data_IF_187521784908
#
_entry.id   IF_187521784908
#
_cell.length_a   1.000
_cell.length_b   1.000
_cell.length_c   1.000
_cell.angle_alpha   90.00
_cell.angle_beta   90.00
_cell.angle_gamma   90.00
#
_symmetry.space_group_name_H-M   'P 1'
#
loop_
_entity.id
_entity.type
_entity.pdbx_description
1 polymer ?
#
# COMPACT_ATOMS: atom_id res chain seq x y z
N UNK A 1 -4.86 4.12 23.89
CA UNK A 1 -3.79 4.41 24.96
C UNK A 1 -2.58 3.57 25.09
N UNK A 2 -1.55 3.55 24.45
CA UNK A 2 -0.77 2.88 23.85
C UNK A 2 0.49 4.44 23.42
N UNK A 3 0.15 5.25 22.63
CA UNK A 3 0.98 6.60 22.01
C UNK A 3 1.07 7.46 23.24
N UNK A 4 0.79 7.36 24.43
CA UNK A 4 0.50 8.16 25.76
C UNK A 4 1.38 7.45 26.08
N UNK A 5 2.21 5.89 26.58
CA UNK A 5 2.90 5.33 27.45
C UNK A 5 4.52 5.31 26.81
N UNK A 6 4.93 6.15 25.67
CA UNK A 6 6.29 6.43 25.51
C UNK A 6 7.93 5.90 26.11
N UNK A 7 7.39 5.84 27.52
CA UNK A 7 8.45 5.77 28.59
C UNK A 7 8.35 4.65 29.01
N UNK A 8 7.76 3.51 28.72
CA UNK A 8 7.81 1.96 29.13
C UNK A 8 7.41 1.43 28.29
N UNK A 9 8.80 0.65 27.80
CA UNK A 9 9.05 -0.11 26.85
C UNK A 9 8.16 -1.45 27.56
N UNK A 10 7.96 -2.34 28.38
CA UNK A 10 7.68 -3.45 28.87
C UNK A 10 6.36 -3.27 28.85
N UNK A 11 5.49 -2.62 29.11
CA UNK A 11 4.03 -2.19 28.92
C UNK A 11 3.69 -1.74 27.29
N UNK A 12 4.75 -1.64 26.65
CA UNK A 12 4.54 -1.79 25.19
C UNK A 12 4.48 -2.81 24.44
N UNK A 13 5.58 -4.20 25.09
CA UNK A 13 5.55 -5.00 24.68
C UNK A 13 4.61 -6.21 24.99
N UNK A 14 4.15 -6.11 25.97
CA UNK A 14 2.75 -6.99 27.02
C UNK A 14 1.87 -6.32 25.61
N UNK A 15 1.37 -4.80 25.84
CA UNK A 15 0.11 -4.57 24.88
C UNK A 15 0.46 -5.05 23.26
N UNK A 16 1.46 -5.19 22.68
CA UNK A 16 1.73 -5.69 21.47
C UNK A 16 1.97 -7.02 20.86
N UNK A 17 2.52 -7.65 22.15
CA UNK A 17 1.69 -9.48 22.64
C UNK A 17 0.57 -9.41 22.44
N UNK A 18 -0.44 -8.84 23.05
CA UNK A 18 -1.84 -9.16 23.61
C UNK A 18 -2.86 -8.48 21.95
N UNK A 19 -2.01 -7.83 21.27
CA UNK A 19 -2.76 -7.33 19.94
C UNK A 19 -2.50 -8.07 18.73
N UNK A 20 -1.30 -9.21 18.97
CA UNK A 20 -0.88 -10.13 17.90
C UNK A 20 -1.60 -11.13 18.57
N UNK A 21 -1.75 -11.67 19.36
CA UNK A 21 -2.88 -12.58 19.95
C UNK A 21 -4.12 -12.27 19.86
N UNK A 22 -4.87 -11.47 19.67
CA UNK A 22 -5.87 -11.26 19.04
C UNK A 22 -6.54 -11.10 17.68
N UNK A 23 -5.25 -10.70 16.71
CA UNK A 23 -5.17 -10.57 15.31
C UNK A 23 -5.25 -12.05 15.05
N UNK A 24 -4.39 -12.63 15.46
CA UNK A 24 -4.28 -14.52 15.27
C UNK A 24 -5.10 -14.81 15.46
N UNK A 25 -6.46 -14.78 16.67
CA UNK A 25 -7.45 -15.03 17.03
C UNK A 25 -8.55 -14.93 16.20
N UNK A 26 -8.68 -13.69 15.59
CA UNK A 26 -9.66 -13.31 14.88
C UNK A 26 -9.56 -14.01 13.67
N UNK A 27 -8.05 -14.21 13.23
CA UNK A 27 -7.97 -14.59 11.68
C UNK A 27 -8.39 -16.17 11.85
N UNK A 28 -7.27 -16.89 12.65
CA UNK A 28 -7.29 -18.30 12.23
C UNK A 28 -8.43 -19.06 13.26
N UNK A 29 -9.10 -18.44 14.24
CA UNK A 29 -9.85 -19.07 14.85
C UNK A 29 -11.22 -18.62 14.89
N UNK A 30 -11.35 -17.15 14.65
CA UNK A 30 -12.64 -16.63 13.72
C UNK A 30 -13.00 -16.39 12.52
N UNK A 31 -11.59 -16.67 11.44
CA UNK A 31 -11.51 -16.53 10.12
C UNK A 31 -12.75 -15.16 9.54
N UNK A 32 -11.88 -13.78 10.61
CA UNK A 32 -12.79 -12.64 10.04
C UNK A 32 -12.00 -12.37 9.17
N UNK A 33 -12.71 -11.70 8.20
CA UNK A 33 -12.60 -11.00 6.83
C UNK A 33 -13.09 -9.79 6.57
N UNK A 34 -12.58 -8.45 7.36
CA UNK A 34 -13.65 -7.63 7.27
C UNK A 34 -12.31 -6.23 7.28
N UNK A 35 -12.89 -5.51 6.56
CA UNK A 35 -11.99 -4.26 6.28
C UNK A 35 -11.19 -3.74 7.51
N UNK A 36 -11.84 -3.99 9.23
CA UNK A 36 -11.22 -3.35 9.82
C UNK A 36 -10.08 -3.75 10.84
N UNK A 37 -10.24 -5.03 10.33
CA UNK A 37 -9.43 -5.84 10.76
C UNK A 37 -7.96 -6.03 9.85
N UNK A 38 -8.48 -5.20 8.31
CA UNK A 38 -7.29 -5.01 7.98
C UNK A 38 -6.54 -3.11 8.39
N UNK A 39 -7.53 -2.09 8.88
CA UNK A 39 -7.16 -1.40 8.91
C UNK A 39 -6.18 -1.18 10.46
N UNK A 40 -6.81 -2.62 11.37
CA UNK A 40 -6.12 -2.59 12.59
C UNK A 40 -4.60 -3.42 12.59
N UNK A 41 -4.47 -4.03 11.85
CA UNK A 41 -2.88 -4.40 10.62
C UNK A 41 -2.33 -3.29 10.80
N UNK A 42 -3.27 -2.48 9.43
CA UNK A 42 -2.11 -1.43 9.09
C UNK A 42 -1.57 -0.50 9.95
N UNK A 43 -2.52 -0.07 11.24
CA UNK A 43 -2.01 0.78 12.36
C UNK A 43 -1.40 0.06 13.03
N UNK A 44 -1.08 -1.32 13.12
CA UNK A 44 -0.24 -2.11 14.28
C UNK A 44 0.97 -1.87 13.67
N UNK A 45 1.12 -1.76 12.02
CA UNK A 45 2.32 -2.06 11.12
C UNK A 45 2.62 -0.77 11.32
N UNK A 46 1.98 0.28 11.18
CA UNK A 46 2.72 1.62 11.07
C UNK A 46 3.09 2.39 12.52
N UNK A 47 3.02 1.59 13.75
CA UNK A 47 3.71 1.55 14.78
C UNK A 47 5.19 1.70 15.17
N UNK A 48 6.09 2.10 14.27
CA UNK A 48 7.70 1.93 14.35
C UNK A 48 8.28 1.34 15.64
N UNK A 49 7.57 2.35 16.28
CA UNK A 49 8.76 2.58 17.76
C UNK A 49 7.85 1.10 18.44
N UNK A 50 7.72 0.40 18.18
CA UNK A 50 7.19 -1.15 18.95
C UNK A 50 8.07 -2.16 18.22
N UNK A 51 8.32 -1.71 16.95
CA UNK A 51 8.77 -2.98 15.85
C UNK A 51 9.96 -3.30 15.82
N UNK A 52 11.18 -2.97 16.49
CA UNK A 52 12.83 -2.98 16.87
C UNK A 52 13.07 -4.59 16.33
N UNK A 53 11.88 -5.13 17.69
CA UNK A 53 12.38 -6.77 17.90
C UNK A 53 11.78 -7.80 17.23
N UNK A 54 10.95 -7.04 16.13
CA UNK A 54 9.53 -8.07 15.60
C UNK A 54 9.95 -9.05 14.73
N UNK A 55 11.53 -8.33 13.66
CA UNK A 55 12.10 -9.44 12.73
C UNK A 55 11.12 -9.74 11.51
N UNK A 56 11.24 -11.43 11.36
CA UNK A 56 10.60 -11.96 11.13
C UNK A 56 8.65 -11.75 10.93
N UNK A 57 8.25 -11.68 12.62
CA UNK A 57 6.92 -11.32 12.36
C UNK A 57 6.29 -10.32 11.69
N UNK A 58 6.82 -9.40 10.64
CA UNK A 58 6.58 -7.72 10.68
C UNK A 58 5.90 -8.84 9.57
N UNK A 59 7.16 -9.42 8.58
CA UNK A 59 6.52 -9.94 7.18
C UNK A 59 5.79 -10.75 7.32
N UNK A 60 4.91 -11.79 8.43
CA UNK A 60 3.63 -12.31 8.86
C UNK A 60 3.11 -11.76 8.43
N UNK A 61 2.90 -10.78 9.51
CA UNK A 61 1.99 -9.56 9.42
C UNK A 61 1.04 -8.59 8.26
N UNK A 62 2.59 -8.67 7.59
CA UNK A 62 2.41 -8.05 6.36
C UNK A 62 1.65 -8.62 5.30
N UNK A 63 1.95 -10.13 5.46
CA UNK A 63 1.29 -11.30 4.24
C UNK A 63 0.06 -11.65 4.77
N UNK A 64 -0.24 -10.94 5.67
CA UNK A 64 -1.92 -11.23 6.09
C UNK A 64 -2.27 -10.26 6.28
N UNK A 65 -2.13 -9.35 6.09
CA UNK A 65 -2.83 -7.79 5.41
C UNK A 65 -2.99 -7.74 4.08
N UNK A 66 -1.89 -8.75 3.49
CA UNK A 66 -1.95 -8.88 1.86
C UNK A 66 -3.35 -9.88 1.29
N UNK A 67 -3.17 -10.83 2.19
CA UNK A 67 -3.88 -12.11 1.65
C UNK A 67 -5.48 -11.04 2.15
N UNK A 68 -5.90 -10.36 3.54
CA UNK A 68 -7.01 -9.57 3.38
C UNK A 68 -7.63 -8.83 2.61
N UNK A 69 -6.57 -8.05 1.67
CA UNK A 69 -6.53 -7.55 0.41
C UNK A 69 -7.27 -8.26 -0.96
N UNK A 70 -6.62 -9.62 -0.90
CA UNK A 70 -6.95 -10.61 -2.01
C UNK A 70 -8.50 -11.22 -1.66
N UNK A 71 -9.21 -11.10 -0.56
CA UNK A 71 -9.92 -11.66 -0.12
C UNK A 71 -11.11 -10.99 0.06
N UNK A 72 -10.55 -10.13 0.39
CA UNK A 72 -11.86 -8.34 0.30
C UNK A 72 -11.88 -8.44 -1.34
N UNK A 73 -11.10 -8.68 -2.07
CA UNK A 73 -11.40 -8.05 -3.66
C UNK A 73 -10.37 -6.71 -3.47
N UNK A 74 -9.84 -6.32 -3.08
CA UNK A 74 -9.41 -4.87 -2.65
C UNK A 74 -8.01 -4.56 -4.17
N UNK A 75 -7.65 -5.68 -4.53
CA UNK A 75 -6.64 -6.17 -5.57
C UNK A 75 -6.97 -5.34 -6.91
N UNK A 76 -8.28 -6.03 -7.20
CA UNK A 76 -8.95 -6.19 -8.36
C UNK A 76 -9.37 -5.06 -9.15
N UNK A 77 -8.74 -4.72 -10.52
CA UNK A 77 -9.79 -3.43 -11.03
C UNK A 77 -11.26 -4.03 -11.31
N UNK A 78 -12.21 -2.97 -11.10
CA UNK A 78 -13.53 -3.12 -10.81
C UNK A 78 -13.80 -3.77 -12.24
N UNK A 79 -14.44 -4.48 -12.89
CA UNK A 79 -13.90 -4.86 -14.21
C UNK A 79 -15.25 -4.36 -14.80
N UNK A 80 -14.90 -3.16 -15.49
CA UNK A 80 -15.23 -2.88 -16.62
C UNK A 80 -15.68 -3.99 -17.64
N UNK A 81 -17.11 -4.78 -17.72
CA UNK A 81 -17.42 -6.32 -18.13
C UNK A 81 -16.65 -6.05 -19.91
N UNK A 82 -15.91 -6.87 -19.37
CA UNK A 82 -15.53 -8.04 -20.60
C UNK A 82 -14.76 -9.10 -20.58
N UNK A 83 -14.68 -10.18 -19.70
CA UNK A 83 -14.07 -11.20 -19.69
C UNK A 83 -14.49 -12.03 -20.77
N UNK A 84 -13.61 -11.80 -21.93
CA UNK A 84 -13.48 -13.34 -22.60
C UNK A 84 -11.77 -14.09 -22.36
N UNK A 85 -12.25 -14.71 -21.61
CA UNK A 85 -11.70 -15.97 -21.13
C UNK A 85 -11.92 -17.36 -21.50
N UNK A 86 -11.27 -17.95 -22.23
CA UNK A 86 -11.80 -19.50 -22.90
C UNK A 86 -11.69 -20.40 -21.63
N UNK A 87 -12.42 -20.35 -20.06
CA UNK A 87 -12.81 -21.45 -19.22
C UNK A 87 -13.76 -20.84 -18.31
N UNK A 88 -14.55 -19.93 -18.87
CA UNK A 88 -15.60 -19.69 -17.60
C UNK A 88 -17.32 -20.59 -18.55
N UNK A 89 -17.12 -21.52 -18.32
CA UNK A 89 -18.28 -22.17 -18.44
C UNK A 89 -19.31 -22.42 -17.37
N UNK A 90 -18.62 -22.13 -15.94
CA UNK A 90 -19.29 -22.22 -14.56
C UNK A 90 -19.78 -21.61 -14.25
N UNK A 91 -19.32 -19.91 -14.27
CA UNK A 91 -20.05 -18.64 -13.95
C UNK A 91 -20.92 -17.87 -14.69
N UNK A 92 -21.63 -18.55 -15.61
CA UNK A 92 -22.92 -18.15 -16.79
C UNK A 92 -24.19 -17.82 -15.89
N UNK A 93 -24.69 -18.47 -14.74
CA UNK A 93 -25.51 -18.42 -13.81
C UNK A 93 -25.46 -17.47 -12.56
N UNK A 94 -24.06 -16.72 -12.35
CA UNK A 94 -24.43 -15.47 -11.49
C UNK A 94 -24.85 -14.52 -11.95
N UNK A 95 -25.57 -14.03 -11.97
CA UNK A 95 -26.69 -12.45 -12.24
C UNK A 95 -25.41 -11.73 -11.94
N UNK A 96 -25.02 -10.38 -13.18
CA UNK A 96 -24.02 -9.65 -12.70
C UNK A 96 -24.21 -8.58 -11.71
N UNK A 97 -24.29 -8.82 -10.64
CA UNK A 97 -24.56 -7.90 -9.87
C UNK A 97 -23.68 -6.80 -10.16
N UNK A 98 -23.85 -5.67 -10.22
CA UNK A 98 -22.80 -4.65 -10.37
C UNK A 98 -21.66 -4.53 -9.44
N UNK A 99 -20.57 -4.78 -9.33
CA UNK A 99 -19.90 -4.64 -8.51
C UNK A 99 -19.82 -3.44 -7.66
N UNK A 100 -19.67 -3.72 -6.44
CA UNK A 100 -20.25 -2.73 -5.51
C UNK A 100 -18.81 -1.64 -5.49
N UNK A 101 -19.12 -0.37 -5.90
CA UNK A 101 -18.02 0.89 -6.24
C UNK A 101 -17.23 0.79 -4.98
N UNK A 102 -15.87 0.17 -4.99
CA UNK A 102 -15.00 0.49 -4.04
C UNK A 102 -15.62 1.94 -2.91
N UNK A 103 -15.20 1.91 -1.45
CA UNK A 103 -15.37 2.81 -0.51
C UNK A 103 -14.11 3.73 -0.44
N UNK A 104 -14.24 4.92 -0.57
CA UNK A 104 -13.05 5.41 -0.29
C UNK A 104 -12.07 4.69 0.79
N UNK A 105 -12.56 4.50 1.97
CA UNK A 105 -11.85 3.66 3.62
C UNK A 105 -11.19 2.52 2.94
N UNK A 106 -11.70 1.69 1.77
CA UNK A 106 -11.22 0.94 1.16
C UNK A 106 -9.95 1.07 0.43
N UNK A 107 -10.43 2.34 -0.41
CA UNK A 107 -8.86 2.70 -1.07
C UNK A 107 -7.94 3.23 -0.28
N UNK A 108 -7.79 3.56 0.66
CA UNK A 108 -6.87 4.21 1.72
C UNK A 108 -6.59 3.22 2.16
N UNK A 109 -7.21 2.24 2.70
CA UNK A 109 -6.31 0.61 2.99
C UNK A 109 -5.56 0.29 2.41
N UNK A 110 -5.87 0.09 0.99
CA UNK A 110 -5.39 -0.95 -0.33
C UNK A 110 -4.23 0.20 -0.74
N UNK A 111 -3.96 1.15 -0.47
CA UNK A 111 -2.95 2.34 -0.89
C UNK A 111 -1.84 2.38 0.47
N UNK A 112 -2.45 1.97 1.82
CA UNK A 112 -1.41 1.59 3.05
C UNK A 112 -1.07 0.69 2.77
N UNK A 113 -1.54 -0.60 2.69
CA UNK A 113 -0.63 -1.63 2.04
C UNK A 113 -0.10 -1.39 1.49
N UNK A 114 -0.25 -1.15 0.67
CA UNK A 114 1.15 -0.96 -0.74
C UNK A 114 2.47 -0.05 -0.11
N UNK A 115 1.97 0.84 0.50
CA UNK A 115 3.13 1.88 1.07
C UNK A 115 3.88 1.37 1.75
N UNK A 116 3.43 0.30 2.99
CA UNK A 116 3.54 -0.11 3.88
C UNK A 116 4.19 -1.22 3.76
N UNK A 117 3.95 -2.04 2.70
CA UNK A 117 4.60 -3.06 1.87
C UNK A 117 5.91 -2.66 1.42
N UNK A 118 6.02 -1.41 0.79
CA UNK A 118 7.18 -0.89 -0.11
C UNK A 118 8.21 -0.91 0.83
N UNK A 119 8.10 -0.41 1.66
CA UNK A 119 8.98 0.53 2.94
C UNK A 119 9.31 -0.67 3.81
N UNK A 120 8.92 -1.82 3.80
CA UNK A 120 8.88 -3.34 4.38
C UNK A 120 10.45 -3.58 3.22
N UNK A 121 10.00 -3.64 2.12
CA UNK A 121 10.61 -4.66 0.83
C UNK A 121 12.45 -3.30 1.29
N UNK A 122 12.36 -2.04 1.54
CA UNK A 122 13.49 -1.69 1.57
C UNK A 122 14.16 -1.83 2.91
N UNK A 123 13.51 -1.97 3.83
CA UNK A 123 14.11 -2.58 5.28
C UNK A 123 14.44 -4.13 5.37
N UNK A 124 13.70 -4.84 5.39
CA UNK A 124 13.71 -6.38 5.13
C UNK A 124 14.18 -6.98 3.99
N UNK A 125 14.71 -6.67 3.24
CA UNK A 125 15.02 -7.16 1.97
C UNK A 125 14.00 -7.94 1.57
N UNK A 126 12.92 -8.55 2.44
CA UNK A 126 11.84 -9.75 2.29
C UNK A 126 10.99 -9.50 0.72
N UNK A 127 10.79 -10.06 -0.23
CA UNK A 127 10.32 -9.97 -1.69
C UNK A 127 8.49 -10.09 -1.65
N UNK A 128 8.21 -9.34 -0.25
CA UNK A 128 6.01 -9.30 -0.09
C UNK A 128 6.16 -8.95 -1.55
N UNK A 129 4.97 -9.83 -2.30
CA UNK A 129 4.15 -9.79 -3.84
C UNK A 129 3.50 -8.38 -4.01
N UNK A 130 3.96 -7.43 -5.01
CA UNK A 130 3.29 -5.65 -4.74
C UNK A 130 2.02 -5.93 -5.12
N UNK A 131 0.91 -4.92 -4.80
CA UNK A 131 -0.26 -4.81 -5.36
C UNK A 131 -0.65 -4.27 -7.15
N UNK A 132 -0.94 -4.82 -8.03
CA UNK A 132 -0.68 -3.97 -9.01
C UNK A 132 -0.70 -2.52 -9.13
N UNK A 133 0.34 -2.19 -10.38
CA UNK A 133 0.17 -0.60 -10.43
C UNK A 133 -1.28 -0.07 -10.65
N UNK A 134 -1.45 -0.84 -11.96
CA UNK A 134 -2.75 -0.03 -12.61
C UNK A 134 -3.86 0.19 -11.21
N UNK A 135 -4.18 -0.77 -10.22
CA UNK A 135 -5.22 -0.79 -9.45
C UNK A 135 -4.88 0.30 -8.17
N UNK A 136 -3.35 0.58 -7.98
CA UNK A 136 -2.73 1.99 -6.88
C UNK A 136 -3.23 3.18 -7.83
N UNK A 137 -2.91 3.15 -8.80
CA UNK A 137 -3.05 4.83 -9.44
C UNK A 137 -4.17 4.83 -9.84
N UNK A 138 -5.58 4.12 -10.07
CA UNK A 138 -6.45 4.54 -9.93
C UNK A 138 -7.47 4.82 -8.96
N UNK A 139 -7.13 4.12 -7.75
CA UNK A 139 -6.79 4.31 -6.47
C UNK A 139 -6.65 5.57 -6.06
N UNK A 140 -5.40 6.38 -6.41
CA UNK A 140 -4.88 7.74 -6.16
C UNK A 140 -5.54 8.50 -6.56
N UNK A 141 -6.22 8.39 -8.31
CA UNK A 141 -6.87 9.55 -9.16
C UNK A 141 -8.00 9.39 -8.47
N UNK A 142 -9.11 8.47 -7.86
CA UNK A 142 -10.46 8.96 -7.59
C UNK A 142 -10.29 9.67 -6.28
N UNK A 143 -9.27 8.91 -5.20
CA UNK A 143 -9.02 9.66 -3.90
C UNK A 143 -8.43 11.63 -3.63
N UNK A 144 -7.65 11.95 -5.30
CA UNK A 144 -7.52 13.15 -5.06
C UNK A 144 -8.44 13.94 -5.90
N UNK A 145 -9.92 13.24 -6.67
CA UNK A 145 -10.84 13.74 -6.61
C UNK A 145 -11.52 13.88 -5.99
N UNK A 146 -11.99 13.07 -4.88
CA UNK A 146 -13.35 13.21 -4.18
C UNK A 146 -12.63 14.29 -2.73
N UNK A 147 -11.13 14.44 -2.70
CA UNK A 147 -11.27 15.37 -1.78
C UNK A 147 -11.96 15.14 -0.22
N UNK A 148 -12.02 13.84 0.18
CA UNK A 148 -13.22 13.83 1.65
C UNK A 148 -12.43 13.79 2.25
N UNK A 149 -11.01 13.65 2.74
CA UNK A 149 -10.31 14.08 3.79
C UNK A 149 -8.80 14.85 3.26
N UNK A 150 -8.43 15.34 4.64
CA UNK A 150 -6.95 16.37 3.91
C UNK A 150 -6.07 15.21 3.83
N UNK A 151 -5.97 14.16 4.72
CA UNK A 151 -4.64 13.12 4.98
C UNK A 151 -4.73 12.12 3.32
N UNK A 152 -5.65 12.15 2.59
CA UNK A 152 -6.22 11.34 1.22
C UNK A 152 -5.15 12.28 0.60
N UNK A 153 -4.37 13.53 0.57
CA UNK A 153 -3.39 14.33 -0.54
C UNK A 153 -2.21 13.88 0.38
N UNK A 154 -1.71 13.73 1.61
CA UNK A 154 -0.62 13.31 1.88
C UNK A 154 -0.31 12.00 1.90
N UNK A 155 -1.76 10.64 1.79
CA UNK A 155 -1.19 9.35 1.56
C UNK A 155 -1.29 9.04 0.02
N UNK A 156 -1.55 9.45 -0.98
CA UNK A 156 -1.29 9.68 -2.40
C UNK A 156 -0.28 10.20 -2.90
N UNK A 157 0.16 11.62 -2.28
CA UNK A 157 1.95 11.77 -2.42
C UNK A 157 2.53 10.25 -1.98
N UNK A 158 2.51 10.12 -1.19
CA UNK A 158 3.59 9.04 -0.12
C UNK A 158 3.51 8.22 -1.14
N UNK A 159 1.96 7.54 -1.95
CA UNK A 159 2.17 6.39 -2.89
C UNK A 159 3.05 6.47 -4.20
N UNK A 160 3.16 7.81 -4.90
CA UNK A 160 2.89 8.26 -5.37
C UNK A 160 4.83 8.19 -5.53
N UNK A 161 5.53 8.39 -4.10
CA UNK A 161 7.19 8.87 -4.13
C UNK A 161 7.39 7.35 -4.25
N UNK A 162 6.32 6.11 -3.50
CA UNK A 162 6.89 5.17 -3.94
C UNK A 162 6.40 4.10 -4.96
N UNK A 163 6.07 4.42 -5.61
CA UNK A 163 6.02 3.97 -7.30
C UNK A 163 7.21 4.57 -7.83
N UNK A 164 7.65 5.73 -7.87
CA UNK A 164 8.93 5.95 -8.42
C UNK A 164 10.22 5.65 -8.02
N UNK A 165 9.97 5.37 -6.23
CA UNK A 165 11.47 4.65 -5.54
C UNK A 165 11.50 3.02 -5.89
N UNK A 166 10.28 2.34 -6.99
CA UNK A 166 10.09 1.17 -6.78
C UNK A 166 10.66 0.97 -8.21
N UNK A 167 10.62 2.23 -9.35
CA UNK A 167 10.44 2.20 -10.63
C UNK A 167 12.09 2.10 -10.88
N UNK A 168 12.71 3.16 -9.85
CA UNK A 168 14.48 3.18 -9.95
C UNK A 168 15.15 2.11 -9.39
N UNK A 169 14.49 1.24 -8.37
CA UNK A 169 15.02 0.06 -7.85
C UNK A 169 15.07 -0.60 -8.91
N UNK A 170 13.98 -1.04 -9.80
CA UNK A 170 13.83 -2.10 -10.69
C UNK A 170 14.79 -1.64 -11.65
N UNK A 171 14.60 -0.50 -12.09
CA UNK A 171 16.02 -0.10 -13.30
C UNK A 171 16.76 -0.17 -12.88
N UNK A 172 17.66 -0.05 -11.96
CA UNK A 172 19.18 -0.49 -11.41
C UNK A 172 19.32 -2.00 -11.51
N UNK A 173 18.42 -2.42 -10.82
CA UNK A 173 18.74 -4.28 -10.81
C UNK A 173 18.81 -4.65 -11.99
N UNK A 174 17.48 -4.51 -12.75
CA UNK A 174 18.26 -5.14 -14.10
C UNK A 174 19.19 -4.76 -14.68
N UNK A 175 19.30 -3.61 -15.10
CA UNK A 175 21.01 -3.18 -15.09
C UNK A 175 22.32 -3.67 -14.78
N UNK A 176 22.34 -3.77 -13.18
CA UNK A 176 23.36 -4.34 -12.45
C UNK A 176 23.48 -6.37 -13.16
N UNK A 177 22.29 -6.58 -13.28
CA UNK A 177 22.11 -8.18 -13.64
C UNK A 177 22.54 -8.38 -15.25
N UNK A 178 22.38 -6.86 -16.19
CA UNK A 178 23.09 -7.14 -17.47
C UNK A 178 24.20 -6.72 -17.60
N UNK A 179 25.39 -7.70 -17.74
CA UNK A 179 26.82 -7.20 -17.33
C UNK A 179 27.15 -6.68 -19.02
N UNK A 180 26.50 -5.78 -19.21
CA UNK A 180 27.21 -4.95 -20.64
C UNK A 180 27.74 -3.68 -20.48
N UNK A 181 28.75 -3.05 -20.75
CA UNK A 181 29.69 -1.78 -20.39
C UNK A 181 29.21 -0.82 -20.77
N UNK A 182 27.63 -0.80 -21.49
CA UNK A 182 27.21 0.34 -22.07
C UNK A 182 26.18 0.47 -21.19
N UNK A 183 26.01 2.09 -21.05
CA UNK A 183 24.54 2.74 -20.11
C UNK A 183 23.64 2.75 -21.05
N UNK A 184 22.96 1.29 -20.85
CA UNK A 184 21.17 1.38 -21.31
C UNK A 184 21.15 2.67 -21.91
N UNK A 185 20.43 2.86 -23.09
CA UNK A 185 19.48 4.08 -23.41
C UNK A 185 18.45 3.68 -22.52
N UNK A 186 17.92 2.61 -22.48
CA UNK A 186 16.70 2.45 -21.41
C UNK A 186 17.09 2.87 -20.01
N UNK A 187 17.98 3.12 -19.46
CA UNK A 187 18.42 3.35 -17.56
C UNK A 187 18.29 4.87 -17.91
N UNK A 188 19.07 5.58 -19.32
CA UNK A 188 19.04 6.94 -19.45
C UNK A 188 17.04 7.63 -19.71
N UNK A 189 16.61 6.58 -19.99
CA UNK A 189 15.44 6.87 -20.38
C UNK A 189 14.56 6.60 -19.05
N UNK A 190 14.94 5.78 -18.66
CA UNK A 190 13.79 5.30 -17.09
C UNK A 190 14.76 6.51 -15.74
N UNK A 191 16.13 6.89 -15.98
CA UNK A 191 16.47 7.97 -15.04
C UNK A 191 15.89 9.26 -15.62
N UNK A 192 15.86 9.87 -16.56
CA UNK A 192 15.19 11.19 -16.75
C UNK A 192 13.10 10.70 -16.86
N UNK A 193 12.92 9.76 -17.35
CA UNK A 193 11.45 9.06 -16.54
C UNK A 193 10.97 9.43 -15.18
N UNK A 194 12.15 8.85 -13.97
CA UNK A 194 12.23 9.56 -13.00
C UNK A 194 12.61 10.74 -12.21
N UNK A 195 13.31 11.41 -12.95
CA UNK A 195 13.49 12.20 -12.70
C UNK A 195 12.28 13.78 -12.94
N UNK A 196 11.51 13.21 -13.93
CA UNK A 196 10.30 14.06 -14.50
C UNK A 196 9.16 13.98 -13.53
N UNK A 197 8.94 12.68 -13.14
CA UNK A 197 8.18 12.11 -11.52
C UNK A 197 8.53 12.84 -10.15
N UNK A 198 9.73 12.71 -10.11
CA UNK A 198 10.43 13.60 -8.89
C UNK A 198 9.82 14.90 -9.17
N UNK A 199 10.46 15.73 -10.28
CA UNK A 199 10.18 17.49 -10.95
C UNK A 199 8.77 17.31 -10.21
N UNK A 200 7.64 16.42 -11.06
CA UNK A 200 5.52 16.52 -10.65
C UNK A 200 5.31 16.54 -9.66
N UNK A 201 6.34 15.57 -8.98
CA UNK A 201 5.56 15.08 -7.56
C UNK A 201 6.43 16.59 -6.59
N UNK A 202 7.68 17.06 -6.55
CA UNK A 202 8.00 18.35 -6.18
C UNK A 202 6.86 19.57 -6.38
N UNK A 203 6.69 19.78 -8.00
CA UNK A 203 5.86 21.17 -7.89
C UNK A 203 3.87 20.48 -7.30
N UNK A 204 3.62 19.15 -7.07
CA UNK A 204 2.46 19.23 -6.30
C UNK A 204 2.53 19.27 -4.98
N UNK A 205 3.52 18.78 -4.34
CA UNK A 205 3.68 19.09 -2.83
C UNK A 205 4.04 20.68 -2.59
N UNK A 206 4.78 21.23 -3.24
CA UNK A 206 5.05 23.06 -3.13
C UNK A 206 3.20 23.57 -3.33
N UNK A 207 2.56 23.05 -4.29
CA UNK A 207 1.18 23.98 -4.51
C UNK A 207 0.27 23.26 -3.37
N UNK A 208 0.16 21.96 -2.95
CA UNK A 208 -0.35 21.63 -1.84
C UNK A 208 -0.36 22.13 -0.17
N UNK A 209 1.34 22.73 -0.12
CA UNK A 209 1.79 23.51 1.10
C UNK A 209 1.00 25.13 0.95
N UNK A 210 1.10 25.54 -0.02
CA UNK A 210 0.35 27.05 -0.46
C UNK A 210 -1.37 27.06 -0.08
N UNK A 211 -2.19 25.67 -0.76
CA UNK A 211 -3.61 25.70 -0.43
C UNK A 211 -3.36 25.72 1.38
N UNK A 212 -2.17 25.09 2.16
CA UNK A 212 -2.86 25.21 2.90
C UNK A 212 -2.58 26.44 4.02
N UNK A 213 -1.74 27.17 3.61
CA UNK A 213 -1.65 28.70 4.20
C UNK A 213 -2.71 29.47 4.05
N UNK A 214 -3.36 29.45 3.14
CA UNK A 214 -4.90 30.71 2.61
C UNK A 214 -5.56 29.76 3.54
N UNK A 215 -6.17 28.50 3.83
CA UNK A 215 -7.34 28.36 4.51
C UNK A 215 -7.12 28.26 6.15
N UNK A 216 -5.88 29.25 6.45
CA UNK A 216 -6.01 29.50 8.10
C UNK A 216 -6.33 30.99 8.38
N UNK A 217 -6.29 31.92 7.74
CA UNK A 217 -6.63 33.06 7.55
C UNK A 217 -7.81 33.27 7.80
#
# INVERSE_FOLDING_TARGET
MVVTCQENIEVQQELAQKYREEIGRRIWTLTEKNLQLLQGILVFLAWYQTHWVLGHQLSNLMYMAMSLVTELGLDKEPSSGTRTAPGVLTEITKKQEPQPVRTSDERRCHLGVFWLNSLLRICVKDIVPMPSRPSINNSCSILEAGLESPWDTYLVQLVRIQLVASSISATLYQDLDRNEAQISHTLFMATSHVERQVQDLGATLHQGSRLQGNTAA
#
